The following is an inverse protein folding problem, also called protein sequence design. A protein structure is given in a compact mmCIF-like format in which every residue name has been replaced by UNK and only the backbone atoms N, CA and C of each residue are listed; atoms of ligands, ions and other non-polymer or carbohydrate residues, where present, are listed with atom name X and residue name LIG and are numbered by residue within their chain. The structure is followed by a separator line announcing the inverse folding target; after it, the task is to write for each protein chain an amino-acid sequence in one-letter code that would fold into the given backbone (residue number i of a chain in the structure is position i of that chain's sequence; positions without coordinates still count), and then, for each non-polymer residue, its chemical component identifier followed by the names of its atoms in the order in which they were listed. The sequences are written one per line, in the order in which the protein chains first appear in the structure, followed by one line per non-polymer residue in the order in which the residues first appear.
data_IF_238115513144
#
_entry.id   IF_238115513144
#
_cell.length_a   1.000
_cell.length_b   1.000
_cell.length_c   1.000
_cell.angle_alpha   90.00
_cell.angle_beta   90.00
_cell.angle_gamma   90.00
#
_symmetry.space_group_name_H-M   'P 1'
#
loop_
_entity.id
_entity.type
_entity.pdbx_description
1 polymer ?
#
# COMPACT_ATOMS: atom_id res chain seq x y z
N UNK A 1 22.99 -54.71 -1.89
CA UNK A 1 23.20 -54.09 -3.28
C UNK A 1 21.63 -53.60 -3.70
N UNK A 2 20.67 -54.35 -3.84
CA UNK A 2 18.97 -53.43 -4.14
C UNK A 2 18.66 -52.04 -3.59
N UNK A 3 18.73 -51.90 -2.24
CA UNK A 3 18.82 -51.03 -0.94
C UNK A 3 19.25 -49.65 -2.13
N UNK A 4 20.29 -49.66 -2.28
CA UNK A 4 21.12 -48.57 -2.65
C UNK A 4 21.33 -47.78 -3.76
N UNK A 5 20.39 -48.73 -4.99
CA UNK A 5 20.26 -48.38 -6.16
C UNK A 5 18.38 -47.58 -6.30
N UNK A 6 17.94 -48.32 -5.33
CA UNK A 6 16.29 -47.50 -4.95
C UNK A 6 16.37 -45.81 -4.54
N UNK A 7 17.43 -45.92 -3.04
CA UNK A 7 17.70 -44.87 -2.72
C UNK A 7 18.35 -43.68 -3.68
N UNK A 8 18.94 -44.18 -4.78
CA UNK A 8 19.68 -43.17 -5.55
C UNK A 8 18.84 -42.62 -6.44
N UNK A 9 17.79 -43.51 -7.50
CA UNK A 9 16.30 -43.57 -7.63
C UNK A 9 15.93 -42.61 -7.32
N UNK A 10 15.51 -42.56 -5.94
CA UNK A 10 14.33 -41.84 -5.10
C UNK A 10 15.21 -40.45 -4.92
N UNK A 11 16.25 -40.13 -4.87
CA UNK A 11 16.85 -39.10 -4.61
C UNK A 11 16.96 -37.92 -6.30
N UNK A 12 17.16 -38.88 -7.41
CA UNK A 12 17.57 -38.67 -8.29
C UNK A 12 15.89 -37.63 -8.92
N UNK A 13 14.69 -38.70 -8.59
CA UNK A 13 13.32 -37.75 -8.91
C UNK A 13 12.84 -36.58 -7.99
N UNK A 14 13.69 -36.56 -6.71
CA UNK A 14 13.46 -35.54 -6.06
C UNK A 14 14.22 -34.50 -6.60
N UNK A 15 15.23 -34.53 -6.62
CA UNK A 15 16.45 -33.69 -7.29
C UNK A 15 15.41 -33.14 -8.48
N UNK A 16 14.85 -33.73 -9.48
CA UNK A 16 13.95 -33.20 -10.69
C UNK A 16 13.41 -32.93 -10.43
N UNK A 17 12.22 -33.17 -9.50
CA UNK A 17 10.94 -32.28 -9.03
C UNK A 17 11.31 -31.20 -8.47
N UNK A 18 12.79 -30.72 -7.93
CA UNK A 18 13.04 -29.59 -7.27
C UNK A 18 13.23 -28.22 -8.32
N UNK A 19 13.90 -28.77 -9.45
CA UNK A 19 14.56 -28.25 -10.45
C UNK A 19 13.24 -27.94 -11.30
N UNK A 20 12.31 -28.87 -11.45
CA UNK A 20 11.16 -28.35 -12.01
C UNK A 20 10.32 -27.25 -11.20
N UNK A 21 9.90 -27.26 -9.86
CA UNK A 21 9.27 -26.22 -8.93
C UNK A 21 10.34 -24.84 -9.36
N UNK A 22 11.58 -24.92 -9.15
CA UNK A 22 12.27 -24.02 -9.39
C UNK A 22 11.99 -23.04 -11.02
N UNK A 23 11.90 -23.88 -11.65
CA UNK A 23 11.80 -23.33 -13.46
C UNK A 23 10.35 -23.00 -13.36
N UNK A 24 9.32 -23.43 -12.49
CA UNK A 24 7.92 -22.79 -12.17
C UNK A 24 7.99 -21.53 -11.69
N UNK A 25 8.56 -21.27 -10.67
CA UNK A 25 8.60 -20.49 -9.51
C UNK A 25 9.22 -19.09 -10.32
N UNK A 26 10.53 -19.19 -11.08
CA UNK A 26 11.15 -18.59 -11.79
C UNK A 26 10.16 -17.92 -13.01
N UNK A 27 9.23 -18.42 -13.27
CA UNK A 27 7.89 -18.45 -14.41
C UNK A 27 7.46 -17.38 -13.64
N UNK A 28 6.64 -17.66 -12.70
CA UNK A 28 6.16 -16.95 -11.61
C UNK A 28 6.22 -15.49 -11.78
N UNK A 29 7.86 -15.38 -11.03
CA UNK A 29 7.85 -14.29 -10.63
C UNK A 29 8.72 -13.47 -11.96
N UNK A 30 8.67 -13.96 -13.18
CA UNK A 30 9.48 -13.18 -14.15
C UNK A 30 7.91 -12.61 -14.67
N UNK A 31 6.48 -13.50 -14.29
CA UNK A 31 5.01 -12.73 -15.03
C UNK A 31 4.90 -12.07 -14.52
N UNK A 32 5.24 -11.60 -12.87
CA UNK A 32 4.62 -10.64 -12.05
C UNK A 32 5.47 -9.62 -11.88
N UNK A 33 6.51 -10.29 -12.08
CA UNK A 33 7.59 -8.55 -13.21
C UNK A 33 7.27 -7.54 -13.83
N UNK A 34 6.86 -8.71 -15.00
CA UNK A 34 6.34 -8.13 -16.50
C UNK A 34 4.76 -7.67 -16.35
N UNK A 35 3.81 -7.87 -15.64
CA UNK A 35 3.06 -7.79 -15.43
C UNK A 35 2.91 -6.56 -14.13
N UNK A 36 3.67 -6.26 -13.55
CA UNK A 36 4.32 -4.90 -12.51
C UNK A 36 4.62 -4.01 -13.58
N UNK A 37 5.65 -4.08 -14.43
CA UNK A 37 6.66 -3.05 -15.32
C UNK A 37 4.99 -3.28 -16.08
N UNK A 38 4.69 -3.79 -16.94
CA UNK A 38 3.42 -3.00 -17.71
C UNK A 38 2.09 -2.14 -16.72
N UNK A 39 1.73 -2.39 -15.85
CA UNK A 39 1.33 -1.61 -14.98
C UNK A 39 1.89 -0.17 -14.71
N UNK A 40 3.08 -0.49 -13.94
CA UNK A 40 3.67 1.23 -13.84
C UNK A 40 3.91 1.62 -15.55
N UNK A 41 4.21 1.11 -16.42
CA UNK A 41 3.95 1.96 -17.55
C UNK A 41 2.80 2.25 -18.42
N UNK A 42 1.72 1.79 -17.74
CA UNK A 42 0.60 2.45 -18.22
C UNK A 42 0.11 3.65 -17.58
N UNK A 43 0.08 4.59 -18.47
CA UNK A 43 0.88 5.78 -17.40
C UNK A 43 -0.90 6.71 -16.76
N UNK A 44 -0.39 7.21 -15.42
CA UNK A 44 -1.90 7.64 -14.82
C UNK A 44 -2.50 8.45 -15.62
N UNK A 45 -2.05 8.84 -17.01
CA UNK A 45 -3.49 9.21 -17.82
C UNK A 45 -4.11 8.54 -18.47
N UNK A 46 -3.63 7.90 -18.84
CA UNK A 46 -4.79 6.67 -19.66
C UNK A 46 -5.95 6.25 -18.79
N UNK A 47 -5.66 5.94 -17.44
CA UNK A 47 -6.46 6.00 -16.12
C UNK A 47 -7.50 7.13 -16.02
N UNK A 48 -7.33 7.92 -16.45
CA UNK A 48 -7.51 9.37 -15.95
C UNK A 48 -8.72 9.36 -17.40
N UNK A 49 -8.11 9.15 -18.52
CA UNK A 49 -9.41 8.97 -19.59
C UNK A 49 -10.00 8.14 -19.83
N UNK A 50 -9.70 7.21 -19.18
CA UNK A 50 -10.60 5.87 -18.83
C UNK A 50 -11.63 6.36 -18.10
N UNK A 51 -11.55 6.53 -16.52
CA UNK A 51 -12.17 7.19 -15.58
C UNK A 51 -13.03 8.48 -15.54
N UNK A 52 -12.32 9.17 -16.76
CA UNK A 52 -13.37 10.29 -17.63
C UNK A 52 -14.85 9.80 -18.65
N UNK A 53 -14.07 8.99 -19.18
CA UNK A 53 -15.33 8.19 -20.69
C UNK A 53 -16.45 7.77 -19.16
N UNK A 54 -15.95 6.90 -18.29
CA UNK A 54 -17.14 6.11 -17.50
C UNK A 54 -17.50 7.15 -16.91
N UNK A 55 -16.96 8.00 -15.95
CA UNK A 55 -18.04 9.03 -16.00
C UNK A 55 -18.83 9.70 -16.72
N UNK A 56 -18.13 10.09 -17.58
CA UNK A 56 -19.88 10.74 -19.06
C UNK A 56 -20.81 9.63 -19.48
N UNK A 57 -20.32 8.49 -18.98
CA UNK A 57 -21.01 7.15 -19.40
C UNK A 57 -22.34 7.25 -18.75
N UNK A 58 -21.67 7.32 -16.98
CA UNK A 58 -22.79 7.08 -16.29
C UNK A 58 -23.66 8.34 -15.90
N UNK A 59 -22.90 9.48 -16.30
CA UNK A 59 -23.87 10.46 -16.18
C UNK A 59 -25.14 10.34 -17.55
N UNK A 60 -24.66 10.38 -18.71
CA UNK A 60 -25.83 10.12 -19.41
C UNK A 60 -27.00 8.69 -19.34
N UNK A 61 -26.64 7.64 -19.03
CA UNK A 61 -27.14 6.30 -17.97
C UNK A 61 -27.97 7.13 -17.32
N UNK A 62 -27.91 8.06 -16.28
CA UNK A 62 -28.71 9.11 -15.10
C UNK A 62 -29.47 9.44 -15.58
N UNK A 63 -28.92 10.52 -16.57
CA UNK A 63 -30.09 11.59 -17.17
C UNK A 63 -30.99 10.88 -18.38
N UNK A 64 -30.45 9.41 -19.07
CA UNK A 64 -31.46 8.47 -19.73
C UNK A 64 -32.66 7.77 -18.67
N UNK A 65 -32.24 7.53 -17.39
CA UNK A 65 -33.39 6.56 -16.82
C UNK A 65 -34.18 8.27 -15.98
N UNK A 66 -33.52 9.32 -16.19
CA UNK A 66 -34.78 10.19 -15.40
C UNK A 66 -35.31 10.42 -16.46
N UNK A 67 -34.50 10.63 -17.72
CA UNK A 67 -36.22 11.22 -19.17
C UNK A 67 -37.05 10.07 -19.09
N UNK A 68 -36.80 8.80 -18.83
CA UNK A 68 -38.02 7.73 -18.42
C UNK A 68 -38.23 7.58 -17.30
N UNK A 69 -38.23 8.14 -16.13
CA UNK A 69 -39.02 8.70 -15.21
C UNK A 69 -40.57 9.58 -15.23
N UNK A 70 -39.72 10.99 -16.64
CA UNK A 70 -40.75 12.13 -16.61
C UNK A 70 -41.61 11.58 -17.70
N UNK A 71 -40.91 10.74 -18.66
CA UNK A 71 -42.24 10.58 -20.17
C UNK A 71 -43.31 9.23 -19.26
N UNK A 72 -42.94 8.40 -17.66
CA UNK A 72 -43.75 7.79 -17.28
C UNK A 72 -45.20 8.53 -16.50
N UNK A 73 -45.29 9.78 -16.43
CA UNK A 73 -45.96 10.79 -16.07
C UNK A 73 -46.64 11.46 -17.21
N UNK A 74 -47.32 11.00 -17.63
CA UNK A 74 -48.94 11.11 -18.96
C UNK A 74 -49.82 12.12 -18.59
N UNK A 75 -49.88 12.74 -18.21
CA UNK A 75 -51.02 13.70 -17.79
C UNK A 75 -52.69 13.15 -18.28
N UNK A 76 -53.71 12.81 -17.31
CA UNK A 76 -54.37 11.87 -17.56
C UNK A 76 -55.32 13.32 -18.51
N UNK A 77 -56.15 12.40 -19.53
CA UNK A 77 -57.24 13.30 -20.32
C UNK A 77 -58.09 13.69 -19.59
N UNK A 78 -58.26 14.61 -19.28
CA UNK A 78 -59.41 15.92 -18.85
C UNK A 78 -60.94 15.17 -19.69
N UNK A 79 -61.71 14.51 -19.32
CA UNK A 79 -62.75 14.08 -18.45
C UNK A 79 -63.94 15.22 -17.64
N UNK A 80 -64.72 15.83 -18.43
CA UNK A 80 -65.59 16.80 -17.84
C UNK A 80 -66.10 15.77 -16.58
N UNK A 81 -66.47 16.60 -15.37
CA UNK A 81 -67.64 16.36 -14.49
C UNK A 81 -67.43 16.04 -12.90
N UNK A 82 -67.74 17.11 -12.08
CA UNK A 82 -67.96 16.74 -10.68
C UNK A 82 -66.81 16.51 -9.75
N UNK A 83 -67.33 17.25 -8.86
CA UNK A 83 -65.72 17.10 -7.49
C UNK A 83 -66.48 15.99 -6.71
N UNK A 84 -65.16 14.87 -6.18
CA UNK A 84 -65.14 14.91 -4.69
C UNK A 84 -63.77 15.21 -4.37
N UNK A 85 -63.78 15.84 -3.02
CA UNK A 85 -62.60 16.27 -2.70
C UNK A 85 -62.73 15.02 -1.05
N UNK A 86 -61.68 13.96 -1.11
CA UNK A 86 -61.18 13.38 -0.47
C UNK A 86 -59.73 12.96 -0.59
N UNK A 87 -58.84 13.06 0.01
CA UNK A 87 -58.81 12.71 1.34
C UNK A 87 -58.05 11.41 1.54
N UNK A 88 -56.78 11.22 1.31
CA UNK A 88 -56.13 10.08 2.48
C UNK A 88 -55.18 10.17 2.57
N UNK A 89 -54.15 10.44 3.82
CA UNK A 89 -52.93 9.93 3.84
C UNK A 89 -52.99 8.86 4.40
N UNK A 90 -51.65 7.79 4.11
CA UNK A 90 -51.12 6.84 5.00
C UNK A 90 -51.50 5.41 4.13
N UNK A 91 -50.24 4.94 3.58
CA UNK A 91 -49.38 3.66 4.63
C UNK A 91 -48.30 3.20 4.02
N UNK A 92 -47.53 3.37 5.07
CA UNK A 92 -46.30 2.42 4.53
C UNK A 92 -46.71 1.06 5.13
N UNK A 93 -46.46 -0.32 4.05
CA UNK A 93 -46.75 -1.34 3.84
C UNK A 93 -45.69 -1.76 2.51
N UNK A 94 -44.45 -2.62 3.31
CA UNK A 94 -43.52 -3.73 3.49
C UNK A 94 -44.09 -4.34 2.47
N UNK A 95 -43.52 -5.55 1.86
CA UNK A 95 -43.57 -6.81 1.34
C UNK A 95 -44.44 -7.35 0.42
N UNK A 96 -43.73 -7.20 -0.88
CA UNK A 96 -43.82 -9.00 -0.90
C UNK A 96 -43.53 -9.39 -2.71
N UNK A 97 -42.96 -10.36 -3.44
CA UNK A 97 -42.52 -10.70 -4.33
C UNK A 97 -42.70 -10.27 -5.80
N UNK A 98 -41.70 -10.60 -6.97
CA UNK A 98 -41.00 -12.18 -7.08
C UNK A 98 -39.90 -11.53 -8.36
N UNK A 99 -38.58 -11.96 -8.04
CA UNK A 99 -37.67 -13.36 -8.21
C UNK A 99 -37.74 -13.34 -10.01
N UNK A 100 -36.23 -13.09 -10.24
CA UNK A 100 -35.86 -13.91 -10.83
C UNK A 100 -34.95 -13.27 -11.89
N UNK A 101 -33.64 -13.11 -12.33
CA UNK A 101 -32.64 -14.20 -12.77
C UNK A 101 -31.67 -13.93 -12.60
N UNK A 102 -30.49 -14.50 -11.60
CA UNK A 102 -28.71 -14.24 -11.22
C UNK A 102 -28.43 -15.69 -11.85
N UNK A 103 -28.26 -15.87 -13.11
CA UNK A 103 -27.56 -17.25 -13.59
C UNK A 103 -26.09 -17.40 -12.84
N UNK A 104 -26.65 -18.85 -11.91
CA UNK A 104 -25.25 -18.69 -11.58
C UNK A 104 -23.81 -19.15 -12.47
N UNK A 105 -22.89 -18.86 -12.21
CA UNK A 105 -21.74 -19.86 -12.27
C UNK A 105 -21.23 -20.27 -11.02
N UNK A 106 -21.49 -21.33 -10.56
CA UNK A 106 -20.77 -21.80 -9.53
C UNK A 106 -19.56 -22.57 -10.13
N UNK A 107 -18.42 -21.68 -10.27
CA UNK A 107 -17.35 -22.51 -10.50
C UNK A 107 -16.40 -23.72 -9.55
N UNK A 108 -16.95 -24.75 -9.75
CA UNK A 108 -16.26 -25.62 -8.61
C UNK A 108 -15.27 -25.04 -7.29
N UNK A 109 -15.42 -24.90 -6.22
CA UNK A 109 -14.55 -24.39 -5.18
C UNK A 109 -14.20 -25.86 -4.49
N UNK A 110 -13.08 -26.26 -5.29
CA UNK A 110 -12.74 -27.83 -4.50
C UNK A 110 -12.59 -27.50 -3.02
N UNK A 111 -12.60 -28.41 -1.81
CA UNK A 111 -12.88 -28.41 -0.93
C UNK A 111 -11.38 -28.09 -0.55
N UNK A 112 -9.91 -27.21 0.61
CA UNK A 112 -9.23 -27.34 0.40
C UNK A 112 -8.37 -28.49 1.83
N UNK A 113 -7.97 -29.74 1.15
CA UNK A 113 -7.50 -30.86 0.94
C UNK A 113 -6.76 -30.11 2.79
N UNK A 114 -7.55 -31.39 3.87
CA UNK A 114 -7.85 -31.64 5.15
C UNK A 114 -6.54 -31.23 5.42
N UNK A 115 -5.61 -30.51 6.26
CA UNK A 115 -4.22 -30.41 7.12
C UNK A 115 -4.48 -32.03 7.95
N UNK A 116 -4.08 -32.58 7.56
CA UNK A 116 -2.88 -33.45 8.45
C UNK A 116 -1.85 -32.89 9.54
N UNK A 117 -2.72 -32.49 10.64
CA UNK A 117 -2.21 -31.82 11.79
C UNK A 117 -1.12 -33.33 12.18
N UNK A 118 0.25 -33.24 11.60
CA UNK A 118 1.00 -33.82 11.84
C UNK A 118 1.19 -33.38 13.47
N UNK A 119 1.30 -33.83 14.44
CA UNK A 119 1.33 -33.82 16.27
C UNK A 119 2.11 -34.60 15.71
N UNK A 120 3.65 -33.39 16.06
CA UNK A 120 5.01 -33.59 16.41
C UNK A 120 5.12 -33.41 18.08
N UNK A 121 5.63 -34.62 18.54
CA UNK A 121 5.88 -35.01 20.07
C UNK A 121 6.56 -33.31 20.04
N UNK A 122 6.20 -32.86 21.66
CA UNK A 122 7.45 -32.08 22.01
C UNK A 122 9.12 -32.45 21.75
N UNK A 123 9.75 -32.14 21.44
CA UNK A 123 11.38 -32.38 21.63
C UNK A 123 11.25 -31.96 23.43
N UNK A 124 11.20 -33.13 24.01
CA UNK A 124 11.94 -33.69 25.07
C UNK A 124 12.97 -32.57 25.12
N UNK A 125 13.38 -31.91 26.17
CA UNK A 125 14.20 -30.73 27.02
C UNK A 125 15.44 -32.31 27.19
N UNK A 126 16.37 -32.91 25.82
CA UNK A 126 17.37 -33.20 26.39
C UNK A 126 18.24 -31.83 27.38
N UNK A 127 18.50 -32.76 28.64
CA UNK A 127 18.74 -32.39 29.50
C UNK A 127 20.29 -32.22 28.97
N UNK A 128 20.75 -30.96 28.58
CA UNK A 128 22.24 -30.10 28.48
C UNK A 128 23.18 -30.74 29.21
N UNK A 129 24.31 -31.64 29.41
CA UNK A 129 25.01 -32.24 30.41
C UNK A 129 25.96 -31.07 30.43
N UNK A 130 26.89 -30.37 30.96
CA UNK A 130 27.61 -29.15 30.87
C UNK A 130 28.85 -30.03 30.89
N UNK A 131 28.71 -29.80 29.62
CA UNK A 131 30.62 -30.20 28.72
C UNK A 131 31.57 -28.98 28.85
N UNK A 132 31.88 -29.21 30.11
CA UNK A 132 33.43 -28.27 30.29
C UNK A 132 34.15 -28.33 29.39
N UNK A 133 34.75 -27.34 28.87
CA UNK A 133 36.08 -26.96 28.28
C UNK A 133 36.44 -27.33 26.72
N UNK A 134 35.66 -26.44 26.27
CA UNK A 134 36.71 -25.49 24.83
C UNK A 134 36.56 -24.31 24.64
N UNK A 135 37.40 -23.64 25.49
CA UNK A 135 37.48 -22.00 25.48
C UNK A 135 38.66 -21.88 23.75
N UNK A 136 37.42 -21.83 23.20
CA UNK A 136 37.67 -21.66 21.37
C UNK A 136 36.96 -20.50 21.54
N UNK A 137 37.43 -18.83 21.06
CA UNK A 137 37.18 -18.11 21.19
C UNK A 137 36.93 -17.55 19.78
N UNK A 138 35.64 -17.89 19.05
CA UNK A 138 35.59 -18.02 17.77
C UNK A 138 35.24 -16.41 17.81
N UNK A 139 36.14 -15.58 16.85
CA UNK A 139 35.90 -14.22 16.85
C UNK A 139 34.57 -13.93 16.36
N UNK A 140 33.58 -12.98 16.98
CA UNK A 140 32.66 -12.84 16.41
C UNK A 140 32.89 -11.80 15.56
N UNK A 141 32.86 -12.02 14.03
CA UNK A 141 32.68 -11.13 13.11
C UNK A 141 31.78 -9.75 13.56
N UNK A 142 32.66 -8.62 13.62
CA UNK A 142 32.04 -7.58 14.37
C UNK A 142 30.83 -7.09 12.80
N UNK A 143 29.40 -7.32 12.58
CA UNK A 143 28.55 -7.23 11.82
C UNK A 143 29.26 -5.10 11.85
N UNK A 144 29.60 -4.59 10.85
CA UNK A 144 29.67 -2.76 10.79
C UNK A 144 28.85 -2.52 11.08
N UNK A 145 28.40 -1.44 12.13
CA UNK A 145 26.88 -0.84 12.43
C UNK A 145 26.61 -0.11 11.07
N UNK A 146 25.09 -0.14 10.75
CA UNK A 146 24.79 0.58 9.21
C UNK A 146 24.93 2.20 9.74
N UNK A 147 25.00 2.59 8.56
CA UNK A 147 25.77 3.83 7.97
C UNK A 147 24.38 4.73 8.17
N UNK A 148 24.19 6.03 8.67
CA UNK A 148 23.22 6.72 8.86
C UNK A 148 23.61 7.74 7.83
N UNK A 149 22.35 8.21 7.16
CA UNK A 149 22.65 9.20 6.16
C UNK A 149 21.43 10.14 6.25
N UNK A 150 21.74 11.18 6.53
CA UNK A 150 20.91 12.95 6.45
C UNK A 150 20.54 13.15 5.54
N UNK A 151 19.52 13.02 4.77
CA UNK A 151 19.07 13.45 3.96
C UNK A 151 17.18 14.08 3.65
N UNK A 152 17.86 15.93 2.98
CA UNK A 152 16.96 16.59 3.00
C UNK A 152 16.21 17.20 1.69
N UNK A 153 15.20 17.00 1.67
CA UNK A 153 14.21 17.40 -0.16
C UNK A 153 13.67 18.92 0.46
N UNK A 154 13.77 19.75 -0.15
CA UNK A 154 12.98 21.20 -0.34
C UNK A 154 11.60 21.19 -0.64
N UNK A 155 10.82 21.73 -0.71
CA UNK A 155 9.50 21.74 -1.64
C UNK A 155 8.86 23.42 -0.78
N UNK A 156 7.28 22.61 -1.53
CA UNK A 156 6.58 24.27 -1.38
C UNK A 156 5.56 23.51 -1.16
N UNK A 157 4.28 24.33 -0.50
CA UNK A 157 2.97 24.09 -0.35
C UNK A 157 2.21 24.36 -1.44
N UNK A 158 1.47 23.50 -2.38
CA UNK A 158 0.22 23.60 -3.53
C UNK A 158 -0.82 24.07 -2.94
N UNK A 159 -1.39 23.54 -1.79
CA UNK A 159 -2.80 23.85 -1.27
C UNK A 159 -2.42 23.56 0.25
N UNK A 160 -3.28 23.96 1.35
CA UNK A 160 -3.65 23.76 2.43
C UNK A 160 -4.97 24.34 2.96
N UNK A 161 -5.17 23.03 3.64
CA UNK A 161 -6.64 23.06 4.51
C UNK A 161 -6.75 22.92 5.93
N UNK A 162 -7.52 23.58 6.42
CA UNK A 162 -7.37 22.92 8.36
C UNK A 162 -5.87 23.64 8.85
N UNK A 163 -5.48 24.07 8.31
CA UNK A 163 -3.71 24.85 8.30
C UNK A 163 -3.56 26.34 7.94
N UNK A 164 -2.81 26.88 8.75
CA UNK A 164 -2.75 28.54 7.58
C UNK A 164 -1.44 28.64 7.19
N UNK A 165 -1.47 27.71 6.25
CA UNK A 165 -0.48 28.12 5.39
C UNK A 165 -0.74 28.20 4.25
N UNK A 166 -0.25 29.03 3.60
CA UNK A 166 -0.46 29.71 2.34
C UNK A 166 0.55 28.95 1.02
N UNK A 167 -0.37 28.70 -0.12
CA UNK A 167 0.30 28.25 -1.41
C UNK A 167 1.82 28.97 -1.59
N UNK A 168 2.70 28.22 -1.71
CA UNK A 168 4.05 28.94 -1.94
C UNK A 168 5.14 28.68 -0.74
N UNK A 169 4.55 28.67 0.43
CA UNK A 169 5.25 28.62 1.67
C UNK A 169 6.24 27.60 2.12
N UNK A 170 7.41 27.82 1.93
CA UNK A 170 8.88 26.76 2.10
C UNK A 170 8.15 25.66 3.10
N UNK A 171 8.95 24.47 2.33
CA UNK A 171 8.83 23.36 3.29
C UNK A 171 10.00 22.53 3.41
N UNK A 172 10.53 21.58 3.81
CA UNK A 172 11.53 20.24 3.82
C UNK A 172 11.11 19.14 4.35
N UNK A 173 11.09 18.18 3.45
CA UNK A 173 11.52 16.77 4.47
C UNK A 173 12.48 16.34 4.82
N UNK A 174 12.79 15.70 6.03
CA UNK A 174 14.12 15.14 6.63
C UNK A 174 13.81 13.97 7.02
N UNK A 175 14.92 13.26 6.59
CA UNK A 175 14.91 12.21 7.12
C UNK A 175 16.14 11.11 6.94
N UNK A 176 16.35 10.18 7.88
CA UNK A 176 17.10 9.39 8.51
C UNK A 176 17.23 8.45 7.83
N UNK A 177 18.41 8.02 6.76
CA UNK A 177 18.51 6.80 5.82
C UNK A 177 19.62 5.74 6.54
N UNK A 178 19.02 4.41 6.38
CA UNK A 178 20.18 3.56 6.57
C UNK A 178 20.64 2.45 5.40
N UNK A 179 21.65 2.79 5.23
CA UNK A 179 22.47 2.19 4.87
C UNK A 179 22.88 0.74 5.41
N UNK A 180 21.93 -0.70 4.84
CA UNK A 180 22.33 -1.54 5.40
C UNK A 180 22.98 -2.40 4.49
N UNK A 181 23.79 -1.43 3.26
CA UNK A 181 24.65 -2.46 2.49
C UNK A 181 24.09 -3.82 1.59
N UNK A 182 22.65 -4.48 1.70
CA UNK A 182 21.64 -4.95 1.00
C UNK A 182 21.79 -4.30 0.02
N UNK A 183 21.68 -4.77 -1.34
CA UNK A 183 20.89 -4.70 -2.65
C UNK A 183 20.84 -2.63 -3.43
N UNK A 184 21.14 -2.13 -2.86
CA UNK A 184 21.08 -0.35 -3.09
C UNK A 184 19.95 -0.20 -2.74
N UNK A 185 19.18 0.07 -1.97
CA UNK A 185 17.60 0.22 -1.28
C UNK A 185 18.22 0.60 -0.10
N UNK A 186 17.91 2.02 0.23
CA UNK A 186 18.01 2.50 1.47
C UNK A 186 17.10 2.19 2.43
N UNK A 187 16.98 1.94 3.46
CA UNK A 187 15.85 1.76 4.91
C UNK A 187 15.61 3.32 4.96
N UNK A 188 14.45 3.60 5.76
CA UNK A 188 14.34 4.91 6.56
C UNK A 188 13.68 4.74 7.84
N UNK A 189 14.64 4.94 8.69
CA UNK A 189 14.56 4.92 10.34
C UNK A 189 13.53 6.43 10.85
N UNK A 190 13.79 7.51 10.26
CA UNK A 190 12.85 8.75 10.80
C UNK A 190 12.57 9.37 9.76
N UNK A 191 11.27 10.25 9.70
CA UNK A 191 10.86 10.85 8.39
C UNK A 191 10.22 12.35 9.44
N UNK A 192 10.54 13.66 8.81
CA UNK A 192 9.47 14.74 9.57
C UNK A 192 9.47 15.32 8.28
N UNK A 193 8.42 15.93 8.39
CA UNK A 193 8.26 16.85 7.36
C UNK A 193 7.62 19.01 7.90
N UNK A 194 8.57 19.52 7.65
CA UNK A 194 8.25 21.24 7.96
C UNK A 194 8.02 22.07 7.20
N UNK A 195 6.79 22.86 7.49
CA UNK A 195 6.24 23.70 6.88
C UNK A 195 6.23 25.17 7.42
N UNK A 196 6.57 25.94 6.74
CA UNK A 196 6.19 27.48 7.50
C UNK A 196 7.21 27.52 9.17
N UNK A 197 8.16 26.62 8.91
CA UNK A 197 8.64 26.47 10.06
C UNK A 197 7.29 25.55 11.73
N UNK A 198 6.57 25.04 11.38
CA UNK A 198 5.66 23.87 12.12
C UNK A 198 6.23 22.72 11.54
N UNK A 199 6.15 21.60 12.30
CA UNK A 199 6.28 20.16 11.99
C UNK A 199 4.92 19.70 11.56
N UNK A 200 4.75 19.40 10.25
CA UNK A 200 3.96 19.08 9.75
C UNK A 200 3.47 17.55 10.40
N UNK A 201 4.40 16.75 9.94
CA UNK A 201 4.32 15.48 9.87
C UNK A 201 5.52 14.88 10.97
N UNK A 202 5.59 13.54 11.71
CA UNK A 202 6.86 13.02 12.66
C UNK A 202 6.58 11.55 12.31
N UNK A 203 7.20 10.99 12.23
CA UNK A 203 7.23 9.19 12.20
C UNK A 203 7.41 8.58 13.31
N UNK A 204 8.12 9.90 14.42
CA UNK A 204 8.16 9.44 15.39
C UNK A 204 6.82 9.44 16.75
N UNK A 205 6.12 10.57 16.17
CA UNK A 205 4.89 10.62 17.09
C UNK A 205 3.85 9.49 17.45
N UNK A 206 3.43 9.20 18.16
CA UNK A 206 2.48 8.04 18.59
C UNK A 206 1.87 7.63 17.94
N UNK A 207 1.82 6.10 17.44
CA UNK A 207 0.92 5.74 16.69
C UNK A 207 -0.36 4.98 17.38
N UNK A 208 -1.15 5.46 17.31
CA UNK A 208 -2.67 4.64 18.07
C UNK A 208 -3.69 4.33 16.70
N UNK A 209 -4.06 3.23 16.63
CA UNK A 209 -4.49 2.68 15.28
C UNK A 209 -3.88 1.84 14.92
N UNK A 210 -3.73 1.98 13.44
CA UNK A 210 -3.28 0.80 12.24
C UNK A 210 -2.48 1.72 11.50
N UNK A 211 -1.70 1.25 11.34
CA UNK A 211 -0.42 1.92 10.36
C UNK A 211 -0.20 0.86 8.92
N UNK A 212 -0.27 1.34 7.58
CA UNK A 212 0.09 0.31 6.71
C UNK A 212 1.48 1.44 5.85
N UNK A 213 2.38 1.24 6.71
CA UNK A 213 3.63 1.60 6.84
C UNK A 213 4.43 0.84 4.93
N UNK A 214 4.51 2.13 4.18
CA UNK A 214 5.72 1.38 2.97
C UNK A 214 6.48 2.64 3.05
N UNK A 215 7.87 2.16 3.16
CA UNK A 215 9.05 3.13 3.34
C UNK A 215 10.29 2.51 2.54
N UNK A 216 11.10 3.56 1.25
CA UNK A 216 11.72 2.86 0.60
C UNK A 216 12.71 4.23 -0.06
N UNK A 217 14.46 4.34 0.31
CA UNK A 217 14.76 5.22 -0.57
C UNK A 217 15.88 4.36 -1.43
N UNK A 218 16.19 5.33 -2.40
CA UNK A 218 17.44 4.58 -3.14
C UNK A 218 18.31 5.92 -3.90
N UNK A 219 19.91 5.26 -4.02
CA UNK A 219 20.78 6.23 -3.91
C UNK A 219 20.59 6.23 -5.99
N UNK A 220 20.96 7.65 -5.95
CA UNK A 220 21.63 7.72 -7.38
C UNK A 220 23.06 8.76 -7.65
N UNK A 221 24.31 8.31 -8.17
CA UNK A 221 25.26 8.79 -7.48
C UNK A 221 25.54 9.66 -9.47
N UNK A 222 25.94 10.83 -9.15
CA UNK A 222 26.03 11.70 -10.73
C UNK A 222 27.00 12.41 -10.54
N UNK A 223 28.58 12.32 -11.54
CA UNK A 223 29.09 13.06 -10.95
C UNK A 223 30.16 12.90 -9.49
N UNK A 224 30.19 11.53 -9.00
CA UNK A 224 30.71 11.46 -7.64
C UNK A 224 29.71 12.39 -6.36
N UNK A 225 29.03 12.85 -6.86
CA UNK A 225 27.74 12.76 -5.98
C UNK A 225 26.97 12.21 -6.10
N UNK A 226 26.50 11.67 -4.47
CA UNK A 226 24.90 10.89 -4.26
C UNK A 226 23.84 11.98 -4.07
N UNK A 227 22.82 11.38 -4.16
CA UNK A 227 21.56 12.38 -4.37
C UNK A 227 20.76 11.09 -3.99
N UNK A 228 19.31 11.42 -3.25
CA UNK A 228 18.65 10.33 -2.61
C UNK A 228 17.24 11.08 -3.23
N UNK A 229 16.34 9.39 -3.48
CA UNK A 229 15.10 9.81 -3.81
C UNK A 229 14.27 8.91 -2.37
N UNK A 230 13.00 9.65 -2.42
CA UNK A 230 12.39 8.82 -1.22
C UNK A 230 10.58 8.42 -1.82
N UNK A 231 10.33 7.06 -1.23
CA UNK A 231 9.10 6.80 -1.08
C UNK A 231 8.41 6.69 -0.08
N UNK A 232 7.38 7.00 1.02
CA UNK A 232 6.96 7.13 1.96
C UNK A 232 5.37 7.01 2.08
N UNK A 233 4.64 5.86 2.15
CA UNK A 233 3.40 5.64 2.86
C UNK A 233 3.17 5.87 4.25
N UNK A 234 2.54 6.29 5.09
CA UNK A 234 2.32 6.03 6.27
C UNK A 234 0.44 6.04 6.53
N UNK A 235 -0.24 5.56 6.33
CA UNK A 235 -2.01 5.51 6.40
C UNK A 235 -2.33 4.40 7.25
N UNK A 236 -3.92 4.78 7.17
CA UNK A 236 -4.25 3.66 7.72
C UNK A 236 -5.39 4.34 8.58
N UNK A 237 -6.56 3.21 8.95
CA UNK A 237 -7.74 4.20 10.59
C UNK A 237 -6.65 4.50 11.56
N UNK A 238 -7.09 5.61 12.03
CA UNK A 238 -6.11 6.39 13.32
C UNK A 238 -7.12 6.80 14.20
N UNK A 239 -6.98 7.25 15.46
CA UNK A 239 -7.33 7.71 16.49
C UNK A 239 -6.70 8.42 17.38
N UNK A 240 -5.64 8.66 17.32
CA UNK A 240 -4.47 9.98 17.81
C UNK A 240 -3.82 11.00 16.69
N UNK A 241 -2.27 11.27 17.71
CA UNK A 241 -2.09 12.42 17.10
C UNK A 241 -1.29 12.36 15.67
N UNK A 242 -0.26 11.46 15.43
CA UNK A 242 0.51 10.79 14.49
C UNK A 242 -0.49 11.57 12.62
N UNK A 243 -0.43 12.19 12.10
CA UNK A 243 -0.94 12.73 10.88
C UNK A 243 -0.56 11.16 9.76
N UNK A 244 -1.45 11.44 8.46
CA UNK A 244 -1.06 10.52 7.88
C UNK A 244 -0.36 11.06 6.89
N UNK A 245 0.62 10.30 5.56
CA UNK A 245 1.77 10.85 4.62
C UNK A 245 1.29 9.71 3.29
N UNK A 246 1.37 10.68 2.56
CA UNK A 246 2.16 10.14 1.17
C UNK A 246 3.02 10.64 -0.13
N UNK A 247 3.95 10.54 0.25
CA UNK A 247 5.48 11.57 -0.11
C UNK A 247 6.17 10.40 -1.40
N UNK A 248 6.29 11.09 -2.56
CA UNK A 248 6.66 10.63 -3.75
C UNK A 248 7.94 11.79 -3.97
N UNK A 249 9.36 11.24 -4.02
CA UNK A 249 10.08 12.87 -4.19
C UNK A 249 10.16 12.39 -5.98
N UNK A 250 10.30 10.98 -6.70
CA UNK A 250 10.43 11.20 -8.12
C UNK A 250 8.92 11.82 -8.80
N UNK A 251 7.84 11.32 -8.09
CA UNK A 251 6.58 11.98 -8.06
C UNK A 251 6.71 13.59 -7.62
N UNK A 252 7.29 13.80 -7.28
CA UNK A 252 7.72 15.14 -7.01
C UNK A 252 6.42 16.19 -6.31
N UNK A 253 6.13 15.07 -5.37
CA UNK A 253 4.67 15.70 -4.41
C UNK A 253 4.57 14.49 -2.97
N UNK A 254 3.60 15.59 -2.33
CA UNK A 254 3.70 15.05 -0.84
C UNK A 254 2.15 15.44 -0.62
N UNK A 255 1.08 14.27 -0.13
CA UNK A 255 0.10 14.87 0.84
C UNK A 255 -0.04 14.47 2.20
N UNK A 256 -0.12 15.18 3.34
CA UNK A 256 -0.30 15.32 4.63
C UNK A 256 -1.44 15.70 4.80
N UNK A 257 -1.74 14.80 5.87
CA UNK A 257 -3.68 14.98 6.16
C UNK A 257 -3.68 14.12 7.47
N UNK A 258 -4.98 14.51 8.21
CA UNK A 258 -5.10 14.67 9.79
C UNK A 258 -6.69 14.22 9.38
N UNK A 259 -7.38 12.80 9.51
CA UNK A 259 -8.88 12.91 9.48
C UNK A 259 -9.25 13.14 10.87
N UNK A 260 -9.26 12.98 11.86
CA UNK A 260 -9.33 13.07 13.45
C UNK A 260 -9.04 14.97 13.78
N UNK A 261 -9.95 15.35 14.20
CA UNK A 261 -10.18 16.90 14.91
C UNK A 261 -8.61 17.11 15.59
N UNK A 262 -8.50 18.09 14.95
CA UNK A 262 -8.80 19.38 14.02
C UNK A 262 -7.98 18.62 12.33
N UNK A 263 -8.98 18.32 11.89
CA UNK A 263 -8.67 17.93 10.37
C UNK A 263 -7.91 18.68 9.20
N UNK A 264 -7.12 18.53 8.45
CA UNK A 264 -6.41 19.03 7.99
C UNK A 264 -6.46 18.21 6.41
N UNK A 265 -5.97 18.55 5.40
CA UNK A 265 -5.00 18.41 4.54
C UNK A 265 -3.93 19.65 3.89
N UNK A 266 -2.70 18.74 3.60
CA UNK A 266 -2.00 19.54 3.13
C UNK A 266 -1.58 18.90 2.14
N UNK A 267 -1.25 19.58 0.96
CA UNK A 267 -0.30 19.20 -0.62
C UNK A 267 0.61 20.08 -0.87
N UNK A 268 2.30 19.52 -0.99
CA UNK A 268 3.50 20.02 -1.55
C UNK A 268 3.80 19.68 -2.74
N UNK A 269 4.78 19.94 -3.19
CA UNK A 269 5.37 19.85 -4.18
C UNK A 269 6.78 19.55 -3.94
N UNK A 270 7.59 18.96 -4.16
CA UNK A 270 8.88 18.58 -3.52
C UNK A 270 10.18 18.41 -4.91
N UNK A 271 11.28 19.13 -4.47
CA UNK A 271 12.54 18.29 -4.97
C UNK A 271 12.80 16.91 -5.20
N UNK A 272 13.17 16.71 -6.31
CA UNK A 272 13.31 14.96 -6.68
C UNK A 272 14.58 14.32 -5.90
N UNK A 273 15.58 14.85 -6.03
CA UNK A 273 16.52 14.68 -5.27
C UNK A 273 17.12 15.50 -4.04
N UNK A 274 17.33 14.55 -2.81
CA UNK A 274 17.53 14.94 -2.17
C UNK A 274 19.49 15.12 -2.12
N UNK A 275 20.06 16.57 -1.25
CA UNK A 275 21.67 16.18 -0.46
C UNK A 275 21.49 15.41 0.46
N UNK A 276 22.39 14.40 0.50
CA UNK A 276 22.32 14.31 1.87
C UNK A 276 24.01 14.09 2.28
N UNK A 277 24.32 14.26 3.90
CA UNK A 277 25.22 13.79 4.12
C UNK A 277 25.28 12.38 5.10
N UNK A 278 26.15 11.45 4.65
CA UNK A 278 26.95 10.42 6.01
C UNK A 278 27.36 11.00 6.72
N UNK A 279 26.84 10.17 8.03
CA UNK A 279 27.03 10.43 9.10
C UNK A 279 27.70 9.13 9.69
N UNK A 280 28.86 8.89 9.47
CA UNK A 280 29.55 8.04 10.25
C UNK A 280 29.82 7.42 11.93
N UNK A 281 28.43 7.37 12.41
CA UNK A 281 28.20 7.38 14.00
C UNK A 281 29.28 5.90 14.45
N UNK A 282 30.60 5.97 14.43
CA UNK A 282 31.07 4.82 14.98
C UNK A 282 30.78 4.56 16.69
N UNK A 283 30.64 3.39 16.57
CA UNK A 283 30.41 3.37 18.60
C UNK A 283 30.72 1.67 18.48
#
# INVERSE_FOLDING_TARGET
MSQYRGERDALRARAEGLEQQLTEVRGELQQTRSALHHAQQSTPWERLEQLERDLATAQKAVLELRGQMSSTVRPAPRANGAAVAAGMVALILAGTGTALILAARAGNSEPPPRRTTVTWPPPTPAAQTPLAGATGKVPSAVTPAPERIEARWNGQVVSASGLKLAPGTACSAEATLLDTHEQGALGVDALTVRCGGQDVYRSSDDLNGISMLRSGASTQESEGRKSYTLVYDDTGDRTGDRNQISLSTSGREARIWRATVPTFDLRLRLEPLASGTATNTGF
#
